data_IF_753202873284
#
_entry.id   IF_753202873284
#
_cell.length_a   1.000
_cell.length_b   1.000
_cell.length_c   1.000
_cell.angle_alpha   90.00
_cell.angle_beta   90.00
_cell.angle_gamma   90.00
#
_symmetry.space_group_name_H-M   'P 1'
#
loop_
_entity.id
_entity.type
_entity.pdbx_description
1 polymer ?
#
# COMPACT_ATOMS: atom_id res chain seq x y z
N UNK A 1 14.71 21.09 -14.59
CA UNK A 1 13.82 20.53 -13.47
C UNK A 1 12.32 21.33 -13.87
N UNK A 2 11.35 20.79 -14.22
CA UNK A 2 9.75 20.57 -14.67
C UNK A 2 9.09 21.41 -14.12
N UNK A 3 8.56 21.29 -12.96
CA UNK A 3 8.68 21.80 -11.78
C UNK A 3 8.90 23.81 -11.42
N UNK A 4 10.13 23.62 -11.49
CA UNK A 4 11.15 25.15 -11.62
C UNK A 4 10.75 25.45 -13.10
N UNK A 5 10.29 25.34 -14.14
CA UNK A 5 10.13 25.63 -15.28
C UNK A 5 8.25 26.21 -15.48
N UNK A 6 7.78 25.35 -14.98
CA UNK A 6 6.55 25.45 -14.26
C UNK A 6 5.69 26.55 -13.73
N UNK A 7 6.62 26.89 -12.57
CA UNK A 7 6.41 28.11 -11.76
C UNK A 7 6.69 29.25 -12.27
N UNK A 8 8.13 29.58 -12.89
CA UNK A 8 8.13 30.65 -13.55
C UNK A 8 7.32 31.17 -14.81
N UNK A 9 7.01 29.91 -15.54
CA UNK A 9 5.69 29.81 -16.97
C UNK A 9 4.42 30.68 -16.04
N UNK A 10 3.98 30.15 -14.83
CA UNK A 10 2.54 30.05 -13.88
C UNK A 10 2.88 31.95 -14.05
N UNK A 11 3.95 32.10 -13.28
CA UNK A 11 4.04 33.41 -13.01
C UNK A 11 3.85 34.43 -14.01
N UNK A 12 4.68 34.26 -14.85
CA UNK A 12 4.44 35.20 -16.12
C UNK A 12 3.51 34.57 -17.16
N UNK A 13 1.81 33.93 -16.47
CA UNK A 13 1.11 33.87 -17.35
C UNK A 13 -0.02 35.40 -17.32
N UNK A 14 0.18 35.70 -18.81
CA UNK A 14 -1.16 36.92 -19.14
C UNK A 14 -2.40 36.44 -20.03
N UNK A 15 -2.08 35.42 -20.22
CA UNK A 15 -3.01 34.80 -21.25
C UNK A 15 -4.40 34.45 -20.66
N UNK A 16 -5.01 33.16 -21.34
CA UNK A 16 -5.85 32.81 -21.51
C UNK A 16 -6.07 31.64 -21.57
N UNK A 17 -4.78 31.24 -22.66
CA UNK A 17 -4.46 29.97 -23.53
C UNK A 17 -2.78 30.27 -23.24
N UNK A 18 -2.41 28.97 -22.87
CA UNK A 18 -0.96 28.90 -23.21
C UNK A 18 -0.44 27.72 -23.04
N UNK A 19 0.06 27.14 -23.56
CA UNK A 19 0.75 25.75 -23.88
C UNK A 19 2.52 26.09 -23.46
N UNK A 20 2.77 24.83 -22.41
CA UNK A 20 4.37 24.95 -22.08
C UNK A 20 5.32 23.27 -21.84
N UNK A 21 5.94 22.99 -23.08
CA UNK A 21 6.90 21.78 -22.82
C UNK A 21 7.69 21.91 -22.24
N UNK A 22 7.81 20.47 -21.74
CA UNK A 22 9.18 20.46 -21.16
C UNK A 22 9.90 19.77 -20.99
N UNK A 23 11.02 19.35 -21.80
CA UNK A 23 11.84 17.98 -21.76
C UNK A 23 12.30 17.71 -20.91
N UNK A 24 12.31 16.36 -20.01
CA UNK A 24 13.54 15.68 -18.62
C UNK A 24 14.00 14.53 -18.77
N UNK A 25 14.65 14.49 -17.91
CA UNK A 25 15.05 12.87 -17.84
C UNK A 25 14.91 12.50 -16.63
N UNK A 26 13.82 11.36 -16.32
CA UNK A 26 13.64 10.88 -14.19
C UNK A 26 14.35 9.69 -14.47
N UNK A 27 15.02 9.73 -13.22
CA UNK A 27 15.50 8.47 -13.23
C UNK A 27 14.66 7.41 -11.95
N UNK A 28 15.32 5.78 -12.54
CA UNK A 28 14.04 5.05 -12.45
C UNK A 28 14.72 3.64 -11.60
N UNK A 29 15.24 4.61 -9.91
CA UNK A 29 15.96 3.40 -9.29
C UNK A 29 15.01 2.41 -8.86
N UNK A 30 13.78 1.98 -8.93
CA UNK A 30 12.75 0.84 -8.10
C UNK A 30 13.04 0.05 -9.46
N UNK A 31 13.57 0.38 -10.84
CA UNK A 31 14.28 -0.71 -11.85
C UNK A 31 15.53 -1.48 -11.36
N UNK A 32 15.81 -1.27 -10.84
CA UNK A 32 17.28 -2.24 -10.02
C UNK A 32 18.44 -1.91 -10.92
N UNK A 33 18.29 -1.25 -11.91
CA UNK A 33 19.37 -0.30 -12.52
C UNK A 33 19.07 1.25 -12.51
N UNK A 34 19.88 2.14 -12.36
CA UNK A 34 19.78 3.15 -12.52
C UNK A 34 19.49 3.58 -13.95
N UNK A 35 18.26 3.78 -14.43
CA UNK A 35 17.81 4.11 -15.90
C UNK A 35 17.29 5.39 -15.68
N UNK A 36 17.30 6.20 -16.89
CA UNK A 36 17.05 7.38 -17.00
C UNK A 36 16.13 7.45 -18.41
N UNK A 37 15.21 7.46 -18.40
CA UNK A 37 14.13 7.51 -19.26
C UNK A 37 13.38 9.28 -19.51
N UNK A 38 13.61 9.20 -21.00
CA UNK A 38 13.08 10.96 -21.51
C UNK A 38 11.82 10.82 -21.35
N UNK A 39 11.41 12.20 -21.09
CA UNK A 39 9.86 11.86 -20.79
C UNK A 39 9.90 13.91 -21.26
N UNK A 40 8.27 14.35 -21.75
CA UNK A 40 7.87 15.52 -22.15
C UNK A 40 7.00 15.88 -21.10
N UNK A 41 7.00 16.98 -20.10
CA UNK A 41 5.73 17.22 -19.36
C UNK A 41 4.74 18.58 -20.28
N UNK A 42 3.84 18.20 -19.92
CA UNK A 42 2.78 19.26 -20.70
C UNK A 42 2.20 19.75 -19.77
N UNK A 43 2.45 21.38 -19.86
CA UNK A 43 1.57 22.29 -18.67
C UNK A 43 0.41 23.36 -20.04
N UNK A 44 -1.06 23.34 -19.80
CA UNK A 44 -1.55 23.95 -20.50
C UNK A 44 -2.37 24.84 -19.90
N UNK A 45 -3.07 25.62 -20.18
CA UNK A 45 -4.02 27.09 -19.60
C UNK A 45 -5.37 26.14 -20.55
N UNK A 46 -6.47 25.96 -19.92
CA UNK A 46 -7.58 25.90 -20.37
C UNK A 46 -8.80 25.80 -19.30
N UNK A 47 -9.71 26.61 -19.68
CA UNK A 47 -10.52 27.16 -19.34
C UNK A 47 -10.39 28.25 -18.30
N UNK A 48 -9.15 28.52 -17.90
CA UNK A 48 -8.84 29.81 -16.70
C UNK A 48 -8.44 28.45 -15.72
N UNK A 49 -8.46 26.99 -15.80
CA UNK A 49 -7.23 26.08 -15.07
C UNK A 49 -5.87 25.41 -15.94
N UNK A 50 -5.27 25.19 -15.02
CA UNK A 50 -3.90 24.63 -15.31
C UNK A 50 -4.72 22.98 -15.02
N UNK A 51 -3.88 22.24 -16.59
CA UNK A 51 -3.75 20.99 -17.19
C UNK A 51 -2.35 20.41 -17.31
N UNK A 52 -2.47 19.44 -16.84
CA UNK A 52 -1.18 18.44 -16.90
C UNK A 52 -1.05 17.32 -17.26
N UNK A 53 -0.16 16.99 -18.66
CA UNK A 53 0.03 15.53 -18.78
C UNK A 53 1.62 15.60 -19.24
N UNK A 54 2.04 13.95 -19.04
CA UNK A 54 3.27 13.81 -19.24
C UNK A 54 3.31 12.39 -19.65
N UNK A 55 4.58 12.48 -21.36
CA UNK A 55 4.51 11.44 -21.52
C UNK A 55 6.31 11.11 -22.26
N UNK A 56 6.14 9.65 -22.74
CA UNK A 56 7.70 9.20 -23.50
C UNK A 56 7.77 9.05 -24.56
N UNK A 57 6.32 9.67 -25.46
CA UNK A 57 6.57 9.82 -26.81
C UNK A 57 6.82 11.09 -27.34
N UNK A 58 7.54 11.31 -28.19
CA UNK A 58 8.20 13.13 -29.19
C UNK A 58 6.89 13.22 -29.84
N UNK A 59 6.10 14.34 -29.13
CA UNK A 59 5.24 15.65 -29.56
C UNK A 59 5.87 16.83 -30.79
N UNK A 60 5.02 16.90 -31.20
CA UNK A 60 5.01 17.31 -32.83
C UNK A 60 4.30 18.59 -32.69
N UNK A 61 4.83 20.06 -32.20
CA UNK A 61 3.83 21.02 -32.28
C UNK A 61 3.23 21.49 -33.72
N UNK A 62 1.48 21.29 -33.49
CA UNK A 62 0.89 22.04 -34.98
C UNK A 62 0.70 23.40 -34.64
N UNK A 63 1.73 24.32 -35.25
CA UNK A 63 0.95 25.71 -35.16
C UNK A 63 -0.21 26.49 -35.66
N UNK A 64 -1.21 25.42 -36.42
CA UNK A 64 -2.61 26.01 -36.61
C UNK A 64 -3.42 25.79 -35.64
N UNK A 65 -3.27 24.89 -34.51
CA UNK A 65 -3.64 24.69 -33.81
C UNK A 65 -3.96 25.82 -32.31
N UNK A 66 -4.88 26.24 -31.96
CA UNK A 66 -4.74 26.87 -30.15
C UNK A 66 -4.37 25.93 -29.52
N UNK A 67 -3.46 26.35 -28.22
CA UNK A 67 -2.89 25.50 -27.77
C UNK A 67 -3.48 24.45 -26.65
N UNK A 68 -4.61 24.88 -26.20
CA UNK A 68 -5.86 23.83 -25.65
C UNK A 68 -6.00 22.89 -26.72
N UNK A 69 -6.40 23.08 -28.23
CA UNK A 69 -6.86 22.19 -28.92
C UNK A 69 -5.71 20.79 -29.45
N UNK A 70 -4.12 21.22 -28.97
CA UNK A 70 -2.74 20.61 -29.36
C UNK A 70 -2.75 19.79 -28.16
N UNK A 71 -2.92 20.47 -26.92
CA UNK A 71 -3.13 19.86 -25.89
C UNK A 71 -4.09 18.70 -25.66
N UNK A 72 -5.13 18.90 -25.91
CA UNK A 72 -6.13 17.62 -26.21
C UNK A 72 -6.31 16.54 -27.41
N UNK A 73 -5.66 16.97 -28.10
CA UNK A 73 -5.33 16.13 -29.62
C UNK A 73 -4.26 15.03 -28.72
N UNK A 74 -2.89 15.71 -28.26
CA UNK A 74 -1.97 14.49 -27.72
C UNK A 74 -2.60 13.52 -26.88
N UNK A 75 -3.58 14.61 -25.59
CA UNK A 75 -3.77 13.90 -24.59
C UNK A 75 -4.37 12.54 -25.23
N UNK A 76 -5.39 12.79 -26.10
CA UNK A 76 -6.46 11.75 -26.57
C UNK A 76 -5.56 10.58 -27.68
N UNK A 77 -4.42 10.99 -28.39
CA UNK A 77 -4.07 10.36 -28.80
C UNK A 77 -2.96 9.71 -28.49
N UNK A 78 -2.27 9.67 -27.13
CA UNK A 78 -1.33 8.95 -26.07
C UNK A 78 -2.43 8.84 -24.83
N UNK A 79 -3.37 8.62 -24.95
CA UNK A 79 -3.97 8.17 -23.64
C UNK A 79 -3.12 8.46 -22.74
N UNK A 80 -3.22 9.81 -22.16
CA UNK A 80 -2.47 10.30 -21.20
C UNK A 80 -3.52 10.27 -20.10
N UNK A 81 -3.07 10.31 -18.81
CA UNK A 81 -3.97 11.25 -17.70
C UNK A 81 -4.10 12.66 -17.81
N UNK A 82 -5.22 13.25 -18.09
CA UNK A 82 -5.47 14.42 -17.91
C UNK A 82 -5.38 15.30 -16.66
N UNK A 83 -4.56 15.43 -15.87
CA UNK A 83 -4.24 15.89 -14.90
C UNK A 83 -4.67 17.68 -14.19
N UNK A 84 -5.96 17.71 -13.33
CA UNK A 84 -5.66 18.77 -12.83
C UNK A 84 -5.30 18.94 -11.36
N UNK A 85 -4.21 19.77 -11.12
CA UNK A 85 -3.53 19.84 -9.71
C UNK A 85 -4.32 20.46 -8.71
N UNK A 86 -5.67 20.85 -9.13
CA UNK A 86 -7.13 21.07 -8.12
C UNK A 86 -7.89 19.76 -7.59
N UNK A 87 -7.64 19.02 -9.05
CA UNK A 87 -8.93 17.72 -8.98
C UNK A 87 -7.76 16.42 -8.18
N UNK A 88 -8.90 15.46 -7.60
CA UNK A 88 -8.50 14.20 -7.17
C UNK A 88 -8.07 13.27 -8.25
N UNK A 89 -6.88 12.56 -8.61
CA UNK A 89 -6.46 11.59 -8.58
C UNK A 89 -6.37 10.22 -8.68
N UNK A 90 -7.55 9.62 -9.83
CA UNK A 90 -8.21 8.03 -9.31
C UNK A 90 -6.70 7.32 -9.22
N UNK A 91 -6.73 6.27 -8.54
CA UNK A 91 -5.74 5.73 -8.70
C UNK A 91 -6.14 3.54 -9.55
N UNK A 92 -4.94 3.49 -10.15
CA UNK A 92 -5.56 1.68 -10.99
C UNK A 92 -4.86 1.10 -9.97
N UNK A 93 -5.39 -0.60 -9.76
CA UNK A 93 -4.85 -1.10 -8.99
C UNK A 93 -4.01 -1.93 -9.79
N UNK A 94 -3.05 -2.83 -9.12
CA UNK A 94 -1.71 -3.79 -10.18
C UNK A 94 -1.92 -5.02 -9.17
N UNK A 95 -2.37 -6.63 -9.88
CA UNK A 95 -2.28 -7.47 -8.76
C UNK A 95 -1.30 -8.22 -8.94
N UNK A 96 -0.29 -8.66 -8.03
CA UNK A 96 0.95 -9.87 -7.72
C UNK A 96 0.62 -10.25 -7.06
N UNK A 97 0.84 -11.81 -7.95
CA UNK A 97 1.02 -12.73 -7.13
C UNK A 97 1.81 -13.61 -6.20
N UNK A 98 1.21 -14.12 -5.33
CA UNK A 98 2.01 -14.13 -4.36
C UNK A 98 2.48 -16.07 -3.67
N UNK A 99 3.08 -16.71 -3.32
CA UNK A 99 3.27 -17.78 -2.68
C UNK A 99 1.95 -18.23 -2.06
N UNK A 100 1.77 -17.39 -0.90
CA UNK A 100 0.92 -17.41 -0.18
C UNK A 100 -0.93 -16.98 -0.97
N UNK A 101 -0.94 -15.90 -2.03
CA UNK A 101 -2.15 -16.05 -2.27
C UNK A 101 -1.61 -14.66 -3.64
N UNK A 102 -1.99 -13.35 -2.92
CA UNK A 102 -2.38 -12.39 -3.99
C UNK A 102 -2.17 -11.02 -3.36
N UNK A 103 -0.92 -9.68 -4.07
CA UNK A 103 -1.18 -8.48 -2.99
C UNK A 103 -2.25 -7.35 -4.43
N UNK A 104 -2.99 -6.86 -3.76
CA UNK A 104 -2.91 -5.81 -5.46
C UNK A 104 -3.08 -4.41 -4.71
N UNK A 105 -1.84 -3.79 -5.18
CA UNK A 105 -1.07 -2.49 -4.97
C UNK A 105 -2.33 -1.57 -5.70
N UNK A 106 -1.96 -0.10 -4.98
CA UNK A 106 -2.49 1.11 -5.33
C UNK A 106 -1.62 1.83 -5.35
N UNK A 107 0.05 1.92 -4.68
CA UNK A 107 0.52 2.84 -4.74
C UNK A 107 1.95 2.87 -4.93
N UNK A 108 2.36 1.19 -4.83
CA UNK A 108 3.77 0.91 -5.06
C UNK A 108 4.60 1.53 -6.41
N UNK A 109 5.63 1.51 -6.19
CA UNK A 109 6.34 1.68 -7.15
C UNK A 109 7.55 1.00 -7.14
N UNK A 110 7.98 -0.31 -7.78
CA UNK A 110 9.54 -1.24 -7.27
C UNK A 110 9.50 -2.05 -8.75
N UNK A 111 10.31 -2.72 -8.73
CA UNK A 111 10.86 -3.40 -9.81
C UNK A 111 9.96 -4.19 -10.56
N UNK A 112 8.97 -5.34 -9.34
CA UNK A 112 7.51 -5.69 -9.92
C UNK A 112 6.49 -5.30 -10.19
N UNK A 113 6.69 -3.50 -10.37
CA UNK A 113 5.19 -3.28 -10.75
C UNK A 113 5.14 -1.54 -10.48
N UNK A 114 4.84 -1.03 -11.16
CA UNK A 114 4.79 0.37 -11.11
C UNK A 114 3.24 0.47 -11.19
N UNK A 115 2.44 1.18 -9.93
CA UNK A 115 1.18 2.05 -9.91
C UNK A 115 0.98 2.86 -11.18
N UNK A 116 -0.06 3.21 -11.50
CA UNK A 116 -0.97 4.44 -12.40
C UNK A 116 -1.77 5.25 -11.74
N UNK A 117 -1.28 6.57 -12.08
CA UNK A 117 -3.07 7.28 -12.47
C UNK A 117 -3.83 6.68 -13.58
N UNK A 118 -5.36 7.20 -13.54
CA UNK A 118 -5.77 6.47 -14.28
C UNK A 118 -7.24 7.51 -14.58
N UNK A 119 -7.38 7.97 -16.02
CA UNK A 119 -8.51 8.58 -16.32
C UNK A 119 -9.28 8.18 -17.28
N UNK A 120 -10.74 7.02 -17.32
CA UNK A 120 -11.22 6.16 -17.99
C UNK A 120 -10.68 5.36 -18.93
N UNK A 121 -9.97 5.50 -19.93
CA UNK A 121 -8.68 4.45 -20.45
C UNK A 121 -7.37 5.14 -20.79
N UNK A 122 -7.43 5.89 -20.01
CA UNK A 122 -5.51 6.65 -19.69
C UNK A 122 -5.01 6.14 -18.70
N UNK A 123 -3.46 6.06 -18.31
CA UNK A 123 -2.83 5.72 -17.43
C UNK A 123 -1.64 5.85 -17.73
N UNK A 124 -1.07 6.78 -16.62
CA UNK A 124 -0.08 7.65 -16.29
C UNK A 124 1.09 7.38 -14.84
N UNK A 125 2.42 6.20 -15.44
CA UNK A 125 2.81 6.18 -14.17
C UNK A 125 2.94 7.01 -12.65
N UNK A 126 2.63 6.31 -11.70
CA UNK A 126 2.42 8.02 -10.58
C UNK A 126 3.91 8.21 -10.52
N UNK A 127 5.05 8.05 -10.50
CA UNK A 127 6.35 8.75 -10.63
C UNK A 127 6.34 9.64 -11.86
N UNK A 128 5.99 9.66 -12.96
CA UNK A 128 5.44 10.61 -14.07
C UNK A 128 5.12 11.45 -13.38
N UNK A 129 4.24 11.77 -12.91
CA UNK A 129 3.10 12.58 -12.82
C UNK A 129 3.24 13.52 -11.19
N UNK A 130 4.13 12.14 -10.40
CA UNK A 130 4.86 13.04 -9.04
C UNK A 130 5.86 14.23 -9.78
N UNK A 131 6.77 13.89 -10.76
CA UNK A 131 7.83 14.41 -11.46
C UNK A 131 7.63 16.05 -12.20
N UNK A 132 6.45 16.06 -11.96
CA UNK A 132 6.18 17.43 -12.72
C UNK A 132 4.13 17.86 -12.25
N UNK A 133 3.96 17.33 -11.01
CA UNK A 133 3.00 18.05 -10.37
C UNK A 133 3.22 18.27 -9.05
N UNK A 134 2.99 19.43 -8.38
CA UNK A 134 3.56 20.13 -6.95
C UNK A 134 3.59 18.73 -5.90
N UNK A 135 4.36 19.20 -5.35
CA UNK A 135 4.24 18.00 -4.06
C UNK A 135 3.33 17.96 -3.38
N UNK A 136 2.17 19.43 -2.97
CA UNK A 136 1.14 18.95 -2.30
C UNK A 136 0.08 18.60 -3.20
N UNK A 137 0.49 18.34 -3.89
CA UNK A 137 -0.56 17.38 -5.11
C UNK A 137 -0.33 16.13 -5.24
N UNK A 138 0.43 15.23 -5.85
CA UNK A 138 0.83 14.58 -5.70
C UNK A 138 2.37 13.47 -4.75
N UNK A 139 2.46 14.11 -3.85
CA UNK A 139 3.65 13.91 -2.86
C UNK A 139 4.95 14.22 -3.86
N UNK A 140 5.90 14.23 -3.22
CA UNK A 140 6.89 15.30 -3.41
C UNK A 140 7.88 14.16 -4.36
N UNK A 141 8.38 15.20 -5.56
CA UNK A 141 9.10 13.87 -7.01
C UNK A 141 10.27 13.29 -6.24
N UNK A 142 10.19 12.15 -6.65
CA UNK A 142 11.43 11.16 -6.40
C UNK A 142 11.42 10.45 -5.28
N UNK A 143 10.12 10.87 -3.98
CA UNK A 143 9.33 10.28 -2.86
C UNK A 143 8.31 9.43 -3.27
N UNK A 144 8.57 7.94 -2.64
CA UNK A 144 7.48 7.45 -2.72
C UNK A 144 6.02 7.30 -1.88
N UNK A 145 5.03 7.49 -2.38
CA UNK A 145 3.56 7.63 -1.47
C UNK A 145 3.92 6.72 -0.45
N UNK A 146 3.05 7.13 0.63
CA UNK A 146 2.65 6.02 1.78
C UNK A 146 1.92 4.47 0.64
N UNK A 147 2.47 3.99 1.23
CA UNK A 147 2.20 2.57 0.28
C UNK A 147 0.93 1.93 0.99
N UNK A 148 -0.39 2.09 -0.48
CA UNK A 148 -1.58 1.15 0.10
C UNK A 148 -1.72 0.45 -0.38
N UNK A 149 -2.24 -1.01 -0.35
CA UNK A 149 -2.02 -2.30 -1.17
C UNK A 149 -3.40 -3.04 -0.03
N UNK A 150 -3.77 -4.40 -0.93
CA UNK A 150 -4.34 -4.83 0.05
C UNK A 150 -3.55 -6.44 -0.33
N UNK A 151 -3.60 -6.93 1.10
CA UNK A 151 -3.22 -8.56 0.97
C UNK A 151 -4.58 -9.73 0.62
N UNK A 152 -4.36 -10.73 0.53
CA UNK A 152 -5.49 -11.57 -0.49
C UNK A 152 -5.14 -12.64 0.25
N UNK A 153 -4.66 -13.40 1.07
CA UNK A 153 -4.35 -14.61 1.41
C UNK A 153 -5.39 -15.84 1.25
N UNK A 154 -4.82 -16.72 0.38
CA UNK A 154 -5.69 -17.98 -0.02
C UNK A 154 -6.49 -18.58 1.27
N UNK A 155 -7.52 -19.10 1.31
CA UNK A 155 -8.19 -19.40 2.31
C UNK A 155 -7.63 -21.01 2.84
N UNK A 156 -6.44 -21.69 2.10
CA UNK A 156 -5.86 -22.84 2.61
C UNK A 156 -5.00 -22.82 3.98
N UNK A 157 -5.08 -23.58 4.49
CA UNK A 157 -3.90 -23.34 5.90
C UNK A 157 -2.60 -23.69 5.34
N UNK A 158 -1.68 -22.95 5.56
CA UNK A 158 -0.04 -22.97 5.83
C UNK A 158 0.00 -22.46 4.18
N UNK A 159 -0.50 -22.75 3.02
CA UNK A 159 -0.02 -21.91 2.06
C UNK A 159 -0.61 -20.47 1.76
N UNK A 160 -1.76 -20.16 2.60
CA UNK A 160 -2.41 -18.97 2.95
C UNK A 160 -1.98 -17.87 4.24
N UNK A 161 -0.80 -18.91 4.96
CA UNK A 161 -0.06 -18.04 5.94
C UNK A 161 1.16 -17.35 5.07
N UNK A 162 1.49 -16.03 5.77
CA UNK A 162 2.25 -14.70 5.30
C UNK A 162 3.55 -15.29 5.97
N UNK A 163 4.61 -14.46 5.34
CA UNK A 163 5.74 -14.72 6.07
C UNK A 163 5.76 -14.04 7.24
N UNK A 164 6.52 -15.01 8.36
CA UNK A 164 6.52 -14.50 9.65
C UNK A 164 8.04 -13.54 9.43
N UNK A 165 7.97 -12.22 9.25
CA UNK A 165 8.23 -11.81 9.00
C UNK A 165 8.85 -10.22 10.29
N UNK A 166 9.19 -9.57 9.97
CA UNK A 166 10.10 -8.35 11.08
C UNK A 166 10.31 -7.03 10.14
N UNK A 167 10.52 -5.90 10.75
CA UNK A 167 10.75 -4.70 9.96
C UNK A 167 11.73 -3.92 10.59
N UNK A 168 12.92 -3.21 10.09
CA UNK A 168 13.76 -2.67 11.24
C UNK A 168 13.35 -0.91 10.86
N UNK A 169 12.77 -0.51 9.96
CA UNK A 169 12.49 0.91 9.67
C UNK A 169 10.74 1.09 9.65
N UNK A 170 10.33 -0.02 8.45
CA UNK A 170 9.03 0.21 8.30
C UNK A 170 8.05 -0.39 9.20
N UNK A 171 6.58 0.28 9.06
CA UNK A 171 5.39 0.09 10.14
C UNK A 171 4.26 0.17 8.91
N UNK A 172 3.52 -0.80 9.85
CA UNK A 172 2.62 -1.57 8.86
C UNK A 172 1.34 -0.64 9.69
N UNK A 173 0.00 -1.01 9.31
CA UNK A 173 -1.10 -1.07 9.10
C UNK A 173 -1.68 -1.48 8.87
N UNK A 174 -2.59 -2.25 9.47
CA UNK A 174 -4.25 -3.41 8.33
C UNK A 174 -5.01 -2.91 9.13
N UNK A 175 -6.17 -2.60 7.90
CA UNK A 175 -7.76 -3.01 8.55
C UNK A 175 -8.09 -4.06 8.20
N UNK A 176 -8.77 -5.71 9.02
CA UNK A 176 -9.39 -6.76 7.94
C UNK A 176 -10.83 -6.36 7.71
N UNK A 177 -10.63 -6.38 6.14
CA UNK A 177 -12.03 -6.15 5.16
C UNK A 177 -12.91 -7.39 5.14
N UNK A 178 -12.29 -8.37 5.05
CA UNK A 178 -13.03 -9.86 5.29
C UNK A 178 -12.02 -10.74 5.77
N UNK A 179 -12.89 -11.85 6.95
CA UNK A 179 -12.61 -13.22 6.92
C UNK A 179 -13.18 -14.05 6.37
N UNK A 180 -12.20 -15.24 5.33
CA UNK A 180 -13.01 -15.95 4.48
C UNK A 180 -13.39 -17.17 5.33
N UNK A 181 -14.52 -17.54 5.34
CA UNK A 181 -15.78 -18.17 6.23
C UNK A 181 -15.02 -20.34 5.84
N UNK A 182 -14.69 -20.11 5.24
CA UNK A 182 -14.80 -21.57 4.55
C UNK A 182 -12.89 -22.17 5.74
N UNK A 183 -12.01 -20.89 5.58
CA UNK A 183 -10.66 -21.40 6.55
C UNK A 183 -11.15 -21.00 8.21
N UNK A 184 -12.39 -19.96 8.55
CA UNK A 184 -12.54 -19.48 9.73
C UNK A 184 -14.21 -19.53 9.78
N UNK A 185 -14.83 -20.81 10.07
CA UNK A 185 -16.09 -20.81 9.81
C UNK A 185 -17.05 -19.77 11.01
N UNK A 186 -16.30 -19.89 11.93
CA UNK A 186 -16.99 -18.83 13.33
C UNK A 186 -16.54 -17.48 12.84
N UNK A 187 -15.99 -16.53 11.78
CA UNK A 187 -15.50 -15.69 11.12
C UNK A 187 -14.28 -15.07 12.07
N UNK A 188 -13.68 -15.79 12.75
CA UNK A 188 -12.66 -15.17 13.34
C UNK A 188 -11.46 -15.53 12.62
N UNK A 189 -10.37 -14.47 12.21
CA UNK A 189 -9.14 -15.09 11.78
C UNK A 189 -7.89 -14.74 12.82
N UNK A 190 -7.17 -15.18 12.09
CA UNK A 190 -5.62 -14.72 13.13
C UNK A 190 -4.71 -14.30 12.85
N UNK A 191 -3.61 -13.25 12.97
CA UNK A 191 -2.65 -13.02 12.66
C UNK A 191 -1.49 -13.48 13.76
N UNK A 192 -0.28 -13.88 13.55
CA UNK A 192 0.73 -14.47 14.48
C UNK A 192 1.28 -13.03 14.97
N UNK A 193 1.46 -12.26 16.05
CA UNK A 193 1.81 -11.12 16.39
C UNK A 193 2.94 -10.97 17.45
N UNK A 194 3.96 -11.27 17.41
CA UNK A 194 5.26 -11.41 18.66
C UNK A 194 5.07 -12.90 19.01
N UNK A 195 5.36 -13.32 20.00
CA UNK A 195 5.86 -14.88 20.61
C UNK A 195 4.65 -15.04 21.94
N UNK A 196 4.22 -16.22 22.36
CA UNK A 196 3.51 -16.67 23.36
C UNK A 196 4.54 -16.45 24.76
N UNK A 197 3.91 -15.66 25.59
CA UNK A 197 4.00 -14.94 26.75
C UNK A 197 4.45 -15.79 28.04
N UNK A 198 3.34 -17.59 27.77
CA UNK A 198 3.80 -18.38 28.28
C UNK A 198 5.22 -19.19 28.00
N UNK A 199 5.61 -19.13 26.76
CA UNK A 199 6.84 -19.63 26.33
C UNK A 199 7.90 -18.52 26.39
N UNK A 200 8.24 -17.09 26.40
CA UNK A 200 8.62 -16.50 27.34
C UNK A 200 9.14 -16.78 28.16
N UNK A 201 8.04 -16.51 29.38
CA UNK A 201 8.18 -17.15 31.37
C UNK A 201 8.85 -18.10 31.19
N UNK A 202 8.93 -19.55 30.55
CA UNK A 202 9.24 -20.55 30.85
C UNK A 202 10.82 -20.89 30.35
N UNK A 203 11.27 -19.59 29.91
CA UNK A 203 12.38 -19.71 29.56
C UNK A 203 13.41 -18.95 30.92
N UNK A 204 14.62 -19.07 31.11
CA UNK A 204 15.28 -18.27 32.19
C UNK A 204 16.26 -17.06 31.99
N UNK A 205 15.75 -16.37 30.57
CA UNK A 205 15.89 -15.19 30.42
C UNK A 205 15.43 -15.21 28.86
N UNK A 206 15.17 -13.77 28.12
CA UNK A 206 15.14 -13.30 27.24
C UNK A 206 15.62 -13.76 25.64
N UNK A 207 16.98 -13.85 26.38
CA UNK A 207 18.24 -14.22 25.55
C UNK A 207 17.98 -15.67 25.07
N UNK A 208 17.59 -16.59 25.81
CA UNK A 208 17.57 -18.08 26.30
C UNK A 208 16.49 -18.75 25.33
N UNK A 209 15.26 -17.55 25.54
CA UNK A 209 14.22 -17.99 25.11
C UNK A 209 14.48 -17.25 23.00
N UNK A 210 15.24 -16.51 22.65
CA UNK A 210 16.06 -16.40 21.62
C UNK A 210 16.15 -17.33 20.92
N UNK A 211 17.39 -18.00 21.83
CA UNK A 211 18.06 -19.14 21.19
C UNK A 211 17.76 -20.27 20.91
N UNK A 212 16.50 -20.75 21.97
CA UNK A 212 15.73 -21.90 21.61
C UNK A 212 14.97 -21.53 20.47
N UNK A 213 13.91 -20.36 19.90
CA UNK A 213 13.40 -20.23 19.25
C UNK A 213 14.12 -19.86 17.56
N UNK A 214 15.20 -20.01 18.02
CA UNK A 214 16.20 -19.85 16.61
C UNK A 214 16.64 -21.48 16.69
N UNK A 215 16.61 -22.16 17.48
CA UNK A 215 17.13 -23.46 16.90
C UNK A 215 15.75 -24.34 16.72
N UNK A 216 14.14 -23.53 17.16
CA UNK A 216 13.29 -24.55 16.27
C UNK A 216 12.92 -24.31 15.11
N UNK A 217 13.35 -22.59 14.69
CA UNK A 217 13.44 -22.43 13.62
C UNK A 217 14.67 -22.99 12.48
N UNK A 218 15.89 -22.63 12.82
CA UNK A 218 17.07 -23.52 12.58
C UNK A 218 16.84 -24.79 11.76
N UNK A 219 16.04 -25.92 13.08
CA UNK A 219 15.31 -27.53 12.42
C UNK A 219 14.66 -27.63 11.78
N UNK A 220 13.50 -26.38 11.60
CA UNK A 220 12.43 -26.53 10.57
C UNK A 220 13.04 -26.23 9.23
N UNK A 221 13.51 -25.09 8.97
CA UNK A 221 14.61 -24.07 7.95
C UNK A 221 15.08 -25.84 6.62
N UNK A 222 16.28 -26.16 7.73
CA UNK A 222 16.66 -27.47 7.32
C UNK A 222 15.63 -28.97 6.69
N UNK A 223 14.49 -29.03 7.55
CA UNK A 223 14.01 -30.03 7.24
C UNK A 223 12.51 -29.39 5.93
N UNK A 224 12.83 -27.89 5.93
CA UNK A 224 11.52 -27.11 4.61
C UNK A 224 12.87 -27.42 3.67
N UNK A 225 14.02 -26.99 3.40
CA UNK A 225 14.88 -26.85 2.43
C UNK A 225 14.99 -28.54 1.67
N UNK A 226 15.24 -29.51 2.57
CA UNK A 226 15.42 -30.85 2.26
C UNK A 226 14.28 -30.90 0.86
N UNK A 227 12.62 -30.69 1.77
CA UNK A 227 11.65 -31.00 0.80
C UNK A 227 11.74 -30.11 -0.34
N UNK A 228 12.22 -28.56 -0.87
CA UNK A 228 12.03 -28.12 -1.58
C UNK A 228 13.27 -28.59 -2.53
N UNK A 229 14.30 -28.70 -2.29
CA UNK A 229 15.62 -29.55 -3.35
C UNK A 229 14.79 -31.17 -3.89
N UNK A 230 14.28 -31.27 -2.72
CA UNK A 230 13.67 -33.09 -3.21
C UNK A 230 12.59 -32.94 -4.37
N UNK A 231 11.97 -31.81 -4.36
CA UNK A 231 10.34 -31.41 -5.32
C UNK A 231 10.88 -31.02 -6.60
N UNK A 232 12.54 -29.99 -6.48
CA UNK A 232 13.05 -29.45 -7.48
C UNK A 232 13.47 -30.66 -8.24
N UNK A 233 13.60 -31.16 -7.79
CA UNK A 233 14.36 -32.95 -8.39
C UNK A 233 13.87 -33.81 -9.46
N UNK A 234 12.25 -33.22 -8.97
CA UNK A 234 11.11 -34.32 -9.32
C UNK A 234 11.11 -35.11 -8.38
N UNK A 235 11.67 -35.34 -7.53
CA UNK A 235 11.16 -36.82 -6.26
C UNK A 235 10.00 -36.17 -5.41
N UNK A 236 9.59 -37.16 -4.92
CA UNK A 236 8.45 -37.34 -4.10
C UNK A 236 9.26 -36.97 -2.69
N UNK A 237 8.47 -36.50 -1.87
CA UNK A 237 8.58 -36.22 -0.51
C UNK A 237 8.25 -38.16 0.16
N UNK A 238 9.17 -39.20 1.13
CA UNK A 238 8.52 -39.91 1.71
C UNK A 238 7.39 -39.26 2.90
N UNK A 239 6.79 -39.67 3.06
CA UNK A 239 5.50 -39.73 4.47
C UNK A 239 6.47 -39.51 5.58
N UNK A 240 7.48 -39.94 6.00
CA UNK A 240 7.87 -40.13 7.67
C UNK A 240 8.96 -38.34 7.24
N UNK A 241 9.19 -38.01 5.77
CA UNK A 241 10.07 -36.50 6.03
C UNK A 241 8.62 -35.37 5.91
N UNK A 242 7.74 -35.75 4.98
CA UNK A 242 6.40 -34.45 5.78
C UNK A 242 6.00 -34.45 6.84
N UNK A 243 5.84 -35.93 7.90
CA UNK A 243 5.42 -36.18 8.94
C UNK A 243 6.23 -35.31 9.91
N UNK A 244 7.38 -35.15 9.32
CA UNK A 244 8.64 -34.59 10.49
C UNK A 244 9.02 -32.57 9.79
N UNK A 245 9.03 -32.84 8.30
CA UNK A 245 8.53 -31.24 8.57
C UNK A 245 7.15 -30.55 9.46
N UNK A 246 6.31 -31.15 9.29
CA UNK A 246 4.65 -30.89 10.22
C UNK A 246 4.97 -30.54 11.58
N UNK A 247 5.68 -31.71 12.35
CA UNK A 247 6.15 -31.50 13.89
C UNK A 247 6.97 -30.55 13.67
N UNK A 248 8.47 -30.23 13.06
CA UNK A 248 9.13 -29.23 13.50
C UNK A 248 8.12 -28.15 13.31
N UNK A 249 7.38 -27.70 12.26
CA UNK A 249 6.98 -26.39 11.76
C UNK A 249 5.75 -26.32 13.37
N UNK A 250 5.25 -27.05 13.58
CA UNK A 250 4.19 -27.12 15.08
C UNK A 250 4.99 -26.99 16.13
N UNK A 251 6.47 -27.72 16.15
CA UNK A 251 7.06 -26.98 17.25
C UNK A 251 7.30 -25.54 17.31
N UNK A 252 8.06 -25.42 16.26
CA UNK A 252 8.35 -23.50 15.52
C UNK A 252 7.28 -23.11 16.08
N UNK A 253 6.11 -23.18 15.53
CA UNK A 253 4.91 -21.76 15.43
C UNK A 253 4.38 -22.04 16.92
N UNK A 254 4.78 -22.87 17.99
CA UNK A 254 4.11 -23.25 19.42
C UNK A 254 5.12 -21.95 20.06
N UNK A 255 6.18 -21.35 19.74
CA UNK A 255 6.64 -20.16 20.10
C UNK A 255 6.03 -18.97 19.88
N UNK A 256 4.96 -18.95 18.98
CA UNK A 256 4.57 -17.09 18.62
C UNK A 256 3.22 -17.37 19.29
N UNK A 257 2.46 -15.70 19.10
CA UNK A 257 1.55 -15.68 19.81
C UNK A 257 0.24 -15.62 18.82
N UNK A 258 -0.46 -15.92 18.60
CA UNK A 258 -1.90 -16.01 17.65
C UNK A 258 -3.09 -14.88 18.37
N UNK A 259 -2.95 -13.78 17.52
CA UNK A 259 -3.97 -12.51 17.72
C UNK A 259 -5.34 -12.69 16.93
N UNK A 260 -6.41 -13.10 17.58
CA UNK A 260 -7.46 -13.03 16.92
C UNK A 260 -7.60 -11.62 16.10
N UNK A 261 -8.46 -12.06 15.02
CA UNK A 261 -9.02 -10.55 14.41
C UNK A 261 -10.45 -10.56 13.91
N UNK A 262 -10.91 -9.74 13.98
CA UNK A 262 -12.49 -9.78 13.15
C UNK A 262 -12.53 -8.68 12.04
N UNK A 263 -14.00 -8.87 11.18
CA UNK A 263 -13.84 -7.58 10.16
C UNK A 263 -13.84 -5.95 11.05
N UNK A 264 -13.11 -4.91 10.36
CA UNK A 264 -13.34 -4.01 10.89
C UNK A 264 -11.97 -3.38 11.72
N UNK A 265 -11.41 -4.81 12.47
CA UNK A 265 -10.19 -4.48 13.46
C UNK A 265 -9.25 -3.99 12.43
N UNK A 266 -8.23 -3.14 13.85
CA UNK A 266 -7.24 -2.57 13.57
C UNK A 266 -5.78 -3.31 13.79
N UNK A 267 -4.73 -3.79 13.18
CA UNK A 267 -3.64 -4.60 13.74
C UNK A 267 -2.85 -3.01 13.01
N UNK A 268 -1.95 -2.65 14.22
CA UNK A 268 -0.48 -1.98 13.77
C UNK A 268 0.73 -2.71 14.22
N UNK A 269 1.17 -2.42 13.10
CA UNK A 269 2.51 -3.20 13.43
C UNK A 269 3.42 -2.17 13.00
N UNK A 270 4.36 -2.26 14.51
CA UNK A 270 5.88 -1.53 14.75
C UNK A 270 6.64 -1.96 14.17
N UNK A 271 8.02 -1.38 14.50
CA UNK A 271 9.50 -1.81 14.01
C UNK A 271 9.39 -2.91 14.50
N UNK A 272 10.72 -3.84 14.25
CA UNK A 272 10.72 -5.14 15.17
C UNK A 272 10.07 -6.02 16.04
N UNK A 273 8.75 -6.26 15.45
CA UNK A 273 7.69 -6.95 15.89
C UNK A 273 7.57 -7.94 14.87
N UNK A 274 8.20 -9.03 14.81
CA UNK A 274 7.76 -10.45 14.04
C UNK A 274 6.24 -10.83 13.85
N UNK A 275 5.55 -10.35 12.53
CA UNK A 275 4.33 -10.36 12.74
C UNK A 275 4.03 -11.76 11.05
N UNK A 276 3.11 -12.42 11.41
CA UNK A 276 2.11 -12.75 10.06
C UNK A 276 0.88 -12.94 9.72
N UNK A 277 -0.23 -12.34 8.78
CA UNK A 277 -1.05 -12.71 8.22
C UNK A 277 -1.33 -13.87 8.18
N UNK A 278 -2.25 -14.64 8.51
CA UNK A 278 -2.69 -15.90 8.53
C UNK A 278 -3.72 -16.12 7.39
N UNK A 279 -3.63 -17.47 6.67
CA UNK A 279 -4.82 -17.68 5.72
C UNK A 279 -6.02 -17.17 5.87
N UNK A 280 -6.55 -16.93 4.72
CA UNK A 280 -7.97 -16.38 4.54
C UNK A 280 -8.22 -15.03 5.33
N UNK A 281 -7.24 -14.66 5.85
CA UNK A 281 -7.66 -13.10 6.68
C UNK A 281 -7.24 -11.75 4.97
N UNK A 282 -7.80 -11.01 4.91
CA UNK A 282 -8.07 -9.95 3.91
C UNK A 282 -8.02 -9.09 4.37
N UNK A 283 -7.08 -8.00 4.25
CA UNK A 283 -6.77 -6.55 5.18
C UNK A 283 -6.72 -5.81 3.89
N UNK A 284 -6.62 -4.48 4.13
CA UNK A 284 -6.16 -3.60 3.46
C UNK A 284 -4.88 -2.79 4.57
N UNK A 285 -4.02 -2.80 3.81
CA UNK A 285 -2.69 -2.13 4.16
C UNK A 285 -2.06 -0.59 3.84
N UNK A 286 -1.56 0.10 4.64
CA UNK A 286 -0.50 1.36 4.84
C UNK A 286 0.19 0.57 5.56
N UNK A 287 1.28 1.86 4.85
CA UNK A 287 3.11 1.32 5.02
C UNK A 287 3.70 2.13 5.04
N UNK A 288 4.68 2.18 5.46
CA UNK A 288 6.14 3.11 5.15
C UNK A 288 6.60 2.68 3.81
N UNK A 289 6.97 4.08 3.21
CA UNK A 289 7.17 3.35 1.72
C UNK A 289 8.48 3.36 1.52
N UNK A 290 9.03 1.71 2.72
CA UNK A 290 10.07 1.78 2.35
C UNK A 290 10.31 0.08 1.85
N UNK A 291 11.18 -0.42 1.08
CA UNK A 291 11.30 -1.83 0.50
C UNK A 291 12.28 -2.53 1.73
N UNK A 292 11.53 -3.06 3.00
CA UNK A 292 12.71 -3.74 3.75
C UNK A 292 12.13 -4.87 4.64
N UNK A 293 12.79 -5.96 4.78
CA UNK A 293 11.79 -6.93 5.54
C UNK A 293 13.11 -7.98 5.99
N UNK A 294 12.64 -8.44 7.28
CA UNK A 294 13.75 -9.73 7.69
C UNK A 294 12.77 -11.28 7.46
N UNK A 295 12.94 -12.00 6.85
CA UNK A 295 12.20 -12.75 6.60
C UNK A 295 12.42 -13.83 8.34
N UNK A 296 11.78 -13.88 9.40
CA UNK A 296 12.30 -15.33 10.47
C UNK A 296 12.07 -16.20 9.95
N UNK A 297 10.90 -17.16 9.73
CA UNK A 297 10.66 -18.21 8.90
C UNK A 297 9.40 -18.03 8.02
N UNK A 298 9.41 -19.22 6.94
CA UNK A 298 8.36 -19.62 6.28
C UNK A 298 7.78 -21.04 5.90
N UNK A 299 6.42 -21.08 5.70
CA UNK A 299 6.37 -22.42 5.09
C UNK A 299 6.34 -22.92 4.16
N UNK A 300 6.60 -22.14 3.15
CA UNK A 300 7.02 -22.68 1.57
C UNK A 300 8.22 -21.99 1.35
N UNK A 301 8.82 -22.13 0.21
CA UNK A 301 9.85 -22.05 -0.39
C UNK A 301 9.35 -20.07 -0.75
N UNK A 302 10.68 -19.77 -0.34
CA UNK A 302 11.19 -17.80 -0.58
C UNK A 302 11.37 -17.51 -2.07
N UNK A 303 10.60 -17.09 -2.76
CA UNK A 303 11.25 -16.51 -3.95
C UNK A 303 11.65 -15.63 -4.30
N UNK A 304 11.94 -14.11 -3.29
CA UNK A 304 12.86 -13.10 -4.04
C UNK A 304 14.09 -13.80 -2.99
N UNK A 305 14.19 -14.26 -2.24
CA UNK A 305 15.88 -14.74 -1.52
C UNK A 305 16.18 -15.85 -1.33
N UNK A 306 16.93 -16.53 -1.13
CA UNK A 306 17.19 -18.07 -1.42
C UNK A 306 17.53 -18.47 0.56
N UNK A 307 17.60 -17.71 1.45
CA UNK A 307 18.15 -17.39 2.54
C UNK A 307 16.64 -16.84 3.69
N UNK A 308 16.58 -17.64 4.90
CA UNK A 308 16.05 -16.72 6.20
C UNK A 308 17.23 -15.88 6.34
N UNK A 309 16.22 -14.71 7.41
CA UNK A 309 16.91 -13.55 8.12
C UNK A 309 17.21 -13.89 9.45
N UNK A 310 16.79 -15.25 9.96
CA UNK A 310 16.35 -15.40 11.16
C UNK A 310 17.46 -15.36 12.06
N UNK A 311 18.55 -15.00 11.88
CA UNK A 311 19.81 -15.40 12.49
C UNK A 311 20.05 -13.72 13.20
N UNK A 312 19.74 -12.87 11.88
CA UNK A 312 20.19 -11.19 12.22
C UNK A 312 18.45 -10.76 13.05
N UNK A 313 17.71 -11.67 12.73
CA UNK A 313 16.20 -10.94 13.09
C UNK A 313 16.23 -10.96 14.68
N UNK A 314 16.21 -12.42 15.29
CA UNK A 314 16.69 -12.91 16.76
C UNK A 314 17.19 -11.62 17.49
N UNK A 315 18.04 -11.25 17.16
CA UNK A 315 19.13 -10.29 17.67
C UNK A 315 17.99 -8.87 18.35
N UNK A 316 17.30 -8.44 17.46
CA UNK A 316 16.92 -7.06 17.27
C UNK A 316 15.03 -7.25 17.66
N UNK A 317 14.21 -8.29 17.43
CA UNK A 317 13.54 -8.86 17.73
C UNK A 317 12.52 -7.98 19.08
N UNK A 318 11.44 -7.51 18.55
CA UNK A 318 10.57 -7.48 20.11
C UNK A 318 9.81 -8.99 20.54
N UNK A 319 9.97 -9.24 21.67
CA UNK A 319 9.20 -10.68 22.03
C UNK A 319 7.65 -10.49 22.36
N UNK A 320 7.46 -8.75 22.87
CA UNK A 320 6.22 -8.72 23.43
C UNK A 320 5.61 -7.28 22.22
N UNK A 321 4.20 -7.17 21.73
CA UNK A 321 3.84 -6.38 21.38
C UNK A 321 3.45 -4.86 22.27
N UNK A 322 3.81 -4.07 21.48
CA UNK A 322 3.82 -2.50 22.97
C UNK A 322 2.25 -2.55 22.56
N UNK A 323 2.25 -1.90 23.83
CA UNK A 323 0.70 -1.89 24.33
C UNK A 323 0.32 -0.61 22.98
N UNK A 324 -1.37 -1.06 22.52
CA UNK A 324 -1.77 -0.12 21.31
C UNK A 324 -3.07 0.85 22.03
N UNK A 325 -2.69 2.43 21.71
CA UNK A 325 -3.57 2.94 21.99
C UNK A 325 -4.77 3.19 21.30
N UNK A 326 -6.07 3.32 22.24
CA UNK A 326 -7.38 2.97 21.53
C UNK A 326 -7.49 4.29 20.13
N UNK A 327 -8.63 4.05 19.79
CA UNK A 327 -8.89 5.10 18.07
C UNK A 327 -9.05 6.04 19.02
N UNK A 328 -9.05 7.37 18.60
CA UNK A 328 -8.89 8.86 18.64
C UNK A 328 -10.07 9.24 17.78
N UNK A 329 -11.53 9.92 18.56
CA UNK A 329 -12.63 10.42 18.09
C UNK A 329 -12.10 11.74 17.45
N UNK A 330 -12.05 12.44 16.60
CA UNK A 330 -11.92 13.33 16.17
C UNK A 330 -13.39 14.31 16.11
N UNK A 331 -13.22 15.29 16.27
CA UNK A 331 -14.73 16.52 16.11
C UNK A 331 -15.08 16.41 14.59
N UNK A 332 -16.57 16.00 14.27
CA UNK A 332 -16.99 15.65 13.07
C UNK A 332 -18.33 16.12 13.10
N UNK A 333 -19.35 16.82 12.14
CA UNK A 333 -20.23 16.95 11.73
C UNK A 333 -21.24 15.83 12.14
N UNK A 334 -22.59 16.61 12.01
CA UNK A 334 -23.58 15.71 12.23
C UNK A 334 -23.58 14.45 11.25
N UNK A 335 -23.71 13.07 11.54
CA UNK A 335 -23.89 11.88 10.92
C UNK A 335 -22.94 11.56 10.01
N UNK A 336 -21.70 11.98 10.06
CA UNK A 336 -19.90 11.86 10.31
C UNK A 336 -19.36 11.48 11.85
N UNK A 337 -18.64 10.29 11.35
CA UNK A 337 -17.93 9.87 12.31
C UNK A 337 -16.34 9.82 11.73
N UNK A 338 -15.52 10.64 12.85
CA UNK A 338 -13.94 10.11 12.28
C UNK A 338 -12.99 9.72 13.19
N UNK A 339 -12.53 8.62 12.97
CA UNK A 339 -11.83 8.20 14.02
C UNK A 339 -10.57 7.77 13.62
N UNK A 340 -9.63 8.76 14.35
CA UNK A 340 -8.04 8.22 14.00
C UNK A 340 -7.35 7.07 14.63
N UNK A 341 -7.50 5.60 13.46
CA UNK A 341 -6.79 4.47 14.14
C UNK A 341 -5.97 4.06 13.89
N UNK A 342 -4.68 5.24 13.33
CA UNK A 342 -2.95 4.67 13.35
C UNK A 342 -2.63 6.37 13.64
N UNK A 343 -1.46 6.83 13.93
CA UNK A 343 -1.23 7.55 14.60
C UNK A 343 0.75 7.23 14.59
N UNK A 344 1.48 7.14 13.48
CA UNK A 344 2.77 6.61 13.18
C UNK A 344 3.38 8.15 12.96
N UNK A 345 4.71 7.69 13.29
CA UNK A 345 5.37 8.90 12.91
C UNK A 345 5.79 9.81 11.43
N UNK A 346 5.53 8.90 10.60
CA UNK A 346 5.52 8.70 9.28
C UNK A 346 4.13 8.73 8.12
N UNK A 347 2.98 8.24 8.94
CA UNK A 347 2.29 8.66 8.98
C UNK A 347 0.75 8.11 9.60
N UNK A 348 -0.19 8.93 9.07
CA UNK A 348 -1.65 8.65 9.93
C UNK A 348 -2.47 7.84 9.44
N UNK A 349 -3.48 7.30 9.90
CA UNK A 349 -4.71 6.79 8.94
C UNK A 349 -6.18 7.65 9.89
N UNK A 350 -7.24 7.64 9.40
CA UNK A 350 -8.41 7.85 9.80
C UNK A 350 -9.77 6.76 9.50
N UNK A 351 -10.26 6.25 10.29
CA UNK A 351 -11.60 5.85 9.62
C UNK A 351 -12.33 6.52 9.96
N UNK A 352 -13.48 6.92 8.55
CA UNK A 352 -14.77 8.39 8.07
C UNK A 352 -15.64 7.06 8.44
N UNK A 353 -16.59 7.26 8.60
CA UNK A 353 -18.21 6.70 8.63
C UNK A 353 -19.14 7.57 8.44
N UNK A 354 -19.73 7.68 7.54
CA UNK A 354 -20.71 8.99 7.37
C UNK A 354 -22.18 7.79 6.89
N UNK A 355 -23.56 8.44 7.15
CA UNK A 355 -24.72 8.02 7.10
C UNK A 355 -24.83 8.46 6.03
N UNK A 356 -26.26 7.57 5.21
CA UNK A 356 -26.60 7.82 4.02
C UNK A 356 -27.15 9.20 3.57
N UNK A 357 -26.90 9.76 2.68
CA UNK A 357 -26.49 11.02 1.48
C UNK A 357 -26.09 11.84 2.96
N UNK A 358 -25.12 11.57 3.58
CA UNK A 358 -24.82 12.71 4.37
C UNK A 358 -23.52 13.19 3.69
N UNK A 359 -22.81 14.63 3.54
CA UNK A 359 -21.75 15.48 3.18
C UNK A 359 -20.94 16.19 3.82
N UNK A 360 -19.56 16.01 3.38
CA UNK A 360 -18.58 16.70 4.68
C UNK A 360 -17.24 17.31 3.33
N UNK A 361 -16.90 18.39 3.84
CA UNK A 361 -16.06 18.89 3.27
C UNK A 361 -14.40 18.73 4.39
N UNK A 362 -14.16 17.88 4.04
CA UNK A 362 -12.49 17.70 4.84
C UNK A 362 -11.55 18.88 4.43
N UNK A 363 -11.54 19.96 5.57
CA UNK A 363 -10.61 21.22 5.70
C UNK A 363 -9.15 20.56 4.88
N UNK A 364 -8.38 21.75 4.49
CA UNK A 364 -7.25 21.98 3.66
C UNK A 364 -6.36 20.88 4.07
N UNK A 365 -5.14 20.55 3.62
CA UNK A 365 -4.21 19.26 4.62
C UNK A 365 -3.05 19.86 4.32
N UNK A 366 -1.87 20.08 4.99
CA UNK A 366 -0.22 20.07 4.36
C UNK A 366 -0.19 19.29 3.32
N UNK A 367 -0.40 18.31 3.33
CA UNK A 367 -0.47 17.09 2.17
C UNK A 367 -1.29 16.26 1.52
N UNK A 368 -1.04 15.77 0.10
CA UNK A 368 -1.69 14.91 -0.28
C UNK A 368 -2.51 13.81 0.88
N UNK A 369 -3.85 13.34 0.26
CA UNK A 369 -4.32 12.01 1.01
C UNK A 369 -4.77 11.21 0.55
N UNK A 370 -4.36 9.77 0.92
CA UNK A 370 -4.97 8.32 0.21
C UNK A 370 -6.44 8.52 0.61
N UNK A 371 -7.63 7.87 -0.24
CA UNK A 371 -8.74 7.00 0.26
C UNK A 371 -9.08 6.56 -0.36
N UNK A 372 -9.29 5.03 0.30
CA UNK A 372 -10.05 3.64 -0.32
C UNK A 372 -11.39 3.67 0.56
N UNK A 373 -12.10 3.08 -0.10
CA UNK A 373 -13.27 2.72 0.08
C UNK A 373 -13.50 1.31 0.27
N UNK A 374 -13.99 1.28 1.90
CA UNK A 374 -14.25 -0.04 2.64
C UNK A 374 -15.33 -0.22 2.57
N UNK A 375 -16.55 0.33 2.41
CA UNK A 375 -18.07 -0.14 2.40
C UNK A 375 -18.77 1.40 1.56
N UNK A 376 -20.01 0.60 1.09
CA UNK A 376 -20.85 1.96 0.24
C UNK A 376 -20.03 2.64 -1.42
N UNK A 377 -20.48 3.52 -1.14
CA UNK A 377 -20.29 4.71 -2.40
C UNK A 377 -19.95 5.99 -2.00
N UNK A 378 -19.30 6.49 -2.30
CA UNK A 378 -18.53 7.91 -2.44
C UNK A 378 -18.47 8.61 -3.31
N UNK A 379 -18.96 9.47 -3.88
CA UNK A 379 -18.91 10.73 -4.82
C UNK A 379 -18.01 11.70 -4.36
N UNK A 380 -17.17 12.24 -5.37
CA UNK A 380 -15.87 12.83 -5.12
C UNK A 380 -16.03 13.45 -6.50
N UNK A 381 -15.78 15.08 -6.53
CA UNK A 381 -15.09 15.62 -7.34
C UNK A 381 -16.32 14.94 -8.99
N UNK A 382 -17.81 14.56 -8.72
CA UNK A 382 -18.52 13.90 -9.68
C UNK A 382 -18.50 12.49 -10.19
N UNK A 383 -17.40 11.92 -9.58
CA UNK A 383 -16.91 10.16 -9.97
C UNK A 383 -17.49 9.30 -8.22
N UNK A 384 -17.94 8.18 -8.63
CA UNK A 384 -18.34 7.46 -7.66
C UNK A 384 -16.91 6.45 -7.27
N UNK A 385 -17.33 6.06 -6.37
CA UNK A 385 -16.24 5.36 -5.88
C UNK A 385 -16.64 4.64 -5.30
N UNK A 386 -16.27 2.92 -5.60
CA UNK A 386 -17.01 1.60 -4.61
C UNK A 386 -16.28 1.03 -3.53
N UNK A 387 -16.56 0.27 -3.30
CA UNK A 387 -15.38 -0.73 -2.40
C UNK A 387 -14.08 -1.14 -3.00
N UNK A 388 -13.48 -0.54 -2.60
CA UNK A 388 -11.74 -1.20 -2.65
C UNK A 388 -10.98 0.05 -3.44
N UNK A 389 -12.22 0.97 -4.37
CA UNK A 389 -11.61 1.85 -5.33
C UNK A 389 -10.88 2.99 -4.45
N UNK A 390 -9.32 3.52 -4.96
CA UNK A 390 -9.28 4.28 -4.35
C UNK A 390 -8.39 5.64 -4.84
N UNK A 391 -8.55 6.81 -4.25
CA UNK A 391 -7.93 8.00 -4.72
C UNK A 391 -7.22 8.68 -4.25
N UNK A 392 -5.91 9.12 -4.71
CA UNK A 392 -5.37 10.60 -4.07
C UNK A 392 -5.83 12.03 -4.23
N UNK A 393 -5.90 12.63 -3.20
CA UNK A 393 -6.63 13.93 -3.02
C UNK A 393 -5.92 14.52 -2.53
N UNK A 394 -5.54 15.80 -3.75
CA UNK A 394 -4.54 17.22 -3.28
C UNK A 394 -5.07 18.05 -1.87
N UNK A 395 -3.78 17.99 -1.12
CA UNK A 395 -3.49 19.07 0.02
C UNK A 395 -4.84 20.06 0.11
N UNK A 396 -4.83 20.91 -0.76
CA UNK A 396 -5.72 22.00 -1.28
C UNK A 396 -6.98 21.49 -1.99
N UNK A 397 -7.65 20.41 -2.19
CA UNK A 397 -8.67 20.37 -2.43
C UNK A 397 -9.93 20.41 -1.52
N UNK A 398 -11.18 21.18 -1.83
CA UNK A 398 -12.10 21.89 -1.16
C UNK A 398 -13.19 21.33 -1.59
N UNK A 399 -13.47 20.21 -2.52
CA UNK A 399 -14.78 19.53 -2.67
C UNK A 399 -15.24 18.98 -1.71
N UNK A 400 -16.15 18.73 -1.31
CA UNK A 400 -17.48 17.85 -0.74
C UNK A 400 -16.95 16.44 -1.22
N UNK A 401 -17.31 15.49 -0.15
CA UNK A 401 -17.33 13.93 -0.34
C UNK A 401 -18.69 13.77 -0.01
N UNK A 402 -19.61 12.71 -0.62
CA UNK A 402 -20.75 12.80 -0.99
C UNK A 402 -21.44 10.98 -0.44
N UNK A 403 -21.83 11.04 0.47
CA UNK A 403 -22.03 9.00 0.65
C UNK A 403 -23.94 8.85 -0.16
N UNK A 404 -23.51 7.90 -0.78
CA UNK A 404 -24.70 7.37 -2.17
C UNK A 404 -26.00 7.20 -0.94
N UNK A 405 -26.82 7.38 -1.74
CA UNK A 405 -28.45 7.26 -1.01
C UNK A 405 -28.86 6.10 -1.29
N UNK A 406 -27.89 5.13 -1.74
CA UNK A 406 -28.71 3.87 -2.01
C UNK A 406 -28.06 2.72 -1.13
N UNK A 407 -27.28 3.04 -0.47
CA UNK A 407 -26.21 2.40 0.99
C UNK A 407 -26.79 3.27 2.00
N UNK A 408 -27.31 2.24 3.27
CA UNK A 408 -27.74 2.85 4.49
C UNK A 408 -26.27 3.84 4.79
N UNK A 409 -24.82 3.44 4.96
CA UNK A 409 -24.00 3.95 5.43
C UNK A 409 -22.80 3.99 4.09
N UNK A 410 -21.85 4.78 4.66
CA UNK A 410 -20.75 4.89 3.74
C UNK A 410 -19.02 4.93 4.94
N UNK A 411 -18.27 3.96 4.56
CA UNK A 411 -17.22 3.38 5.36
C UNK A 411 -15.80 3.52 4.58
N UNK A 412 -14.45 4.66 4.72
CA UNK A 412 -13.48 4.76 4.18
C UNK A 412 -12.39 5.19 5.07
N UNK A 413 -11.46 4.83 4.64
CA UNK A 413 -9.79 5.31 5.14
C UNK A 413 -9.59 6.52 4.72
N UNK A 414 -8.42 6.98 5.22
CA UNK A 414 -7.93 8.29 5.02
C UNK A 414 -6.18 8.44 5.59
N UNK A 415 -5.64 7.96 4.39
CA UNK A 415 -4.18 8.12 4.69
C UNK A 415 -3.37 9.45 4.57
N UNK A 416 -2.84 9.73 5.66
CA UNK A 416 -1.92 10.90 4.70
C UNK A 416 -0.18 11.51 5.71
N UNK A 417 0.50 11.18 4.88
CA UNK A 417 1.78 11.36 5.49
C UNK A 417 2.06 12.08 6.72
N UNK A 418 2.85 11.92 7.39
CA UNK A 418 3.27 13.14 8.78
C UNK A 418 4.78 13.91 8.15
N UNK A 419 4.37 15.09 8.35
CA UNK A 419 5.37 16.31 7.94
C UNK A 419 6.63 16.58 9.31
#
# INVERSE_FOLDING_TARGET
EPLACYGRWRDALQLDEALLLVDFSLSTPWLGQMQQISLTAIYCVCDNSVRVAVTDQLLVADTSLSPQAQYLDWVSAHQLVDADPQAPLRLATQTIDKPWGQEIWYTAVERRGVCNFVAGKAATPIPWLQAVLPGAVAGEPGQPLVLLKILDPSPQPVLGDLYFELHEAKREAYVVTGINRQAWPDGIGYIRYGFDPLKIASCPSPEAFRQEYLNAVTAYERQRRLLDTLTAEGKTPSSAQVATERQLREHMDSYTAMRPVQKSDVVRVPVLLPHALQHGVRVIEFQTPSYERKIVSFAQKVLTQDHWDSQEAVVSMLLEPPAEPAPVHRPSPEGITIEQIVDFPDFEVERVTMVRGARWLPGASSTYRLLIVLEGELTLAGVVYAAEQAVLVPSQWQGELLASQAAPSLAFLLARPNC
#
